data_IF_077826617265
#
_entry.id   IF_077826617265
#
_cell.length_a   1.000
_cell.length_b   1.000
_cell.length_c   1.000
_cell.angle_alpha   90.00
_cell.angle_beta   90.00
_cell.angle_gamma   90.00
#
_symmetry.space_group_name_H-M   'P 1'
#
loop_
_entity.id
_entity.type
_entity.pdbx_description
1 polymer ?
#
# COMPACT_ATOMS: atom_id res chain seq x y z
N UNK A 1 -55.24 7.75 -0.45
CA UNK A 1 -56.00 8.99 -0.12
C UNK A 1 -56.17 9.79 1.10
N UNK A 2 -55.41 10.90 1.14
CA UNK A 2 -55.73 11.92 2.12
C UNK A 2 -56.81 12.96 1.71
N UNK A 3 -57.95 13.32 2.87
CA UNK A 3 -57.29 14.35 3.79
C UNK A 3 -57.38 14.90 5.10
N UNK A 4 -56.88 15.25 6.00
CA UNK A 4 -56.95 16.50 6.65
C UNK A 4 -58.02 17.64 7.75
N UNK A 5 -58.31 17.42 8.79
CA UNK A 5 -58.14 18.76 8.83
C UNK A 5 -58.01 19.15 10.89
N UNK A 6 -56.95 19.90 11.14
CA UNK A 6 -57.32 21.50 12.13
C UNK A 6 -57.73 21.03 13.69
N UNK A 7 -56.89 20.96 14.77
CA UNK A 7 -57.00 22.26 15.39
C UNK A 7 -55.93 22.98 16.62
N UNK A 8 -55.79 23.83 16.66
CA UNK A 8 -54.63 24.41 17.37
C UNK A 8 -55.14 24.53 18.95
N UNK A 9 -54.09 24.77 19.80
CA UNK A 9 -54.04 25.47 20.79
C UNK A 9 -52.77 26.44 21.04
N UNK A 10 -52.75 27.63 21.69
CA UNK A 10 -51.88 28.84 22.01
C UNK A 10 -51.04 28.72 23.27
N UNK A 11 -49.58 29.08 23.21
CA UNK A 11 -49.64 30.09 24.35
C UNK A 11 -48.43 30.65 24.49
N UNK A 12 -48.20 31.81 24.34
CA UNK A 12 -47.45 33.09 24.26
C UNK A 12 -46.12 32.94 24.97
N UNK A 13 -45.02 33.46 24.43
CA UNK A 13 -43.68 34.02 24.58
C UNK A 13 -42.58 34.29 25.74
N UNK A 14 -41.81 34.58 25.42
CA UNK A 14 -41.20 35.54 25.65
C UNK A 14 -39.68 35.57 24.38
N UNK A 15 -39.50 36.92 23.78
CA UNK A 15 -38.54 37.09 23.23
C UNK A 15 -37.00 37.24 24.28
N UNK A 16 -35.72 37.13 23.27
CA UNK A 16 -34.68 38.09 23.02
C UNK A 16 -33.86 37.49 22.06
N UNK A 17 -33.72 38.70 21.27
CA UNK A 17 -32.64 38.10 20.16
C UNK A 17 -31.24 38.34 19.88
N UNK A 18 -30.96 37.62 19.42
CA UNK A 18 -29.41 37.97 19.19
C UNK A 18 -29.02 36.93 17.83
N UNK A 19 -29.28 37.79 16.48
CA UNK A 19 -28.25 37.02 15.43
C UNK A 19 -27.40 37.50 14.90
N UNK A 20 -26.14 36.80 15.36
CA UNK A 20 -24.82 37.21 14.66
C UNK A 20 -24.78 36.71 13.47
N UNK A 21 -24.51 37.32 12.56
CA UNK A 21 -24.22 36.88 11.23
C UNK A 21 -23.01 37.43 10.58
N UNK A 22 -22.31 36.60 10.77
CA UNK A 22 -20.59 37.46 10.59
C UNK A 22 -20.34 37.41 8.85
N UNK A 23 -20.06 38.14 8.24
CA UNK A 23 -19.98 38.39 6.91
C UNK A 23 -18.50 38.68 6.64
N UNK A 24 -17.38 38.09 6.48
CA UNK A 24 -16.15 38.17 6.61
C UNK A 24 -15.69 38.95 4.95
N UNK A 25 -16.11 39.76 4.94
CA UNK A 25 -14.85 40.48 3.49
C UNK A 25 -13.50 40.56 3.77
N UNK A 26 -12.47 40.46 3.10
CA UNK A 26 -10.92 40.48 3.07
C UNK A 26 -10.52 41.88 3.69
N UNK A 27 -9.75 41.84 4.93
CA UNK A 27 -8.71 43.08 4.32
C UNK A 27 -8.22 43.31 6.09
N UNK A 28 -6.81 42.70 6.07
CA UNK A 28 -6.18 43.65 7.39
C UNK A 28 -5.75 42.14 8.36
N UNK A 29 -4.29 41.95 8.06
CA UNK A 29 -4.05 41.06 9.45
C UNK A 29 -3.42 41.63 10.69
N UNK A 30 -3.18 40.56 11.36
CA UNK A 30 -2.56 40.22 12.58
C UNK A 30 -2.58 40.20 14.08
N UNK A 31 -3.68 41.17 14.30
CA UNK A 31 -4.15 41.06 15.97
C UNK A 31 -5.27 40.94 16.42
N UNK A 32 -5.83 40.08 15.90
CA UNK A 32 -7.30 38.84 16.60
C UNK A 32 -6.53 37.85 16.78
N UNK A 33 -5.15 37.30 16.96
CA UNK A 33 -4.85 36.20 17.48
C UNK A 33 -4.10 35.88 18.30
N UNK A 34 -4.19 36.98 19.15
CA UNK A 34 -3.12 36.95 20.42
C UNK A 34 -4.39 37.56 21.73
N UNK A 35 -5.89 37.98 21.24
CA UNK A 35 -6.47 37.82 22.60
C UNK A 35 -7.68 36.83 22.42
N UNK A 36 -7.90 35.98 21.59
CA UNK A 36 -8.40 34.50 21.87
C UNK A 36 -7.57 33.69 22.53
N UNK A 37 -6.03 33.69 22.65
CA UNK A 37 -5.60 32.88 23.76
C UNK A 37 -5.47 33.41 24.88
N UNK A 38 -5.65 34.19 25.28
CA UNK A 38 -5.96 35.24 26.58
C UNK A 38 -7.38 34.68 27.54
N UNK A 39 -8.23 34.86 26.40
CA UNK A 39 -9.46 34.40 26.95
C UNK A 39 -9.77 32.89 27.42
N UNK A 40 -9.16 32.25 26.90
CA UNK A 40 -9.34 30.60 26.97
C UNK A 40 -8.36 30.22 28.83
N UNK A 41 -7.84 31.35 29.36
CA UNK A 41 -7.06 30.89 30.10
C UNK A 41 -7.22 30.92 31.97
N UNK A 42 -8.80 31.46 31.71
CA UNK A 42 -9.50 31.80 33.18
C UNK A 42 -10.73 30.96 33.25
N UNK A 43 -11.11 29.96 32.48
CA UNK A 43 -12.18 28.83 33.31
C UNK A 43 -12.02 27.38 32.37
N UNK A 44 -11.43 26.70 32.47
CA UNK A 44 -11.76 25.21 32.95
C UNK A 44 -10.49 24.79 33.60
N UNK A 45 -11.37 24.30 35.07
CA UNK A 45 -10.49 23.69 36.09
C UNK A 45 -11.02 22.00 35.58
N UNK A 46 -10.42 21.55 35.09
CA UNK A 46 -11.10 19.83 35.03
C UNK A 46 -9.76 18.94 34.26
N UNK A 47 -9.21 18.30 34.88
CA UNK A 47 -8.76 16.39 34.26
C UNK A 47 -7.25 17.03 33.80
N UNK A 48 -6.49 16.19 34.64
CA UNK A 48 -5.30 16.06 33.87
C UNK A 48 -5.21 14.70 33.05
N UNK A 49 -5.16 15.70 31.31
CA UNK A 49 -4.50 14.33 30.09
C UNK A 49 -3.74 15.52 29.91
N UNK A 50 -2.38 15.28 29.69
CA UNK A 50 -1.55 16.24 28.90
C UNK A 50 -1.55 16.42 27.50
N UNK A 51 -2.47 17.28 26.82
CA UNK A 51 -2.96 18.06 25.91
C UNK A 51 -1.64 18.65 25.10
N UNK A 52 -0.52 18.10 24.77
CA UNK A 52 0.64 18.60 23.84
C UNK A 52 -0.03 19.31 22.67
N UNK A 53 -0.47 20.44 22.35
CA UNK A 53 -1.14 20.93 21.14
C UNK A 53 0.52 21.40 20.38
N UNK A 54 1.06 20.53 19.31
CA UNK A 54 1.79 20.38 18.95
C UNK A 54 1.42 21.81 17.48
N UNK A 55 1.77 22.85 17.81
CA UNK A 55 1.83 24.26 17.15
C UNK A 55 3.59 24.41 16.21
N UNK A 56 3.83 23.53 15.48
CA UNK A 56 5.03 23.56 14.70
C UNK A 56 4.43 24.23 13.59
N UNK A 57 4.77 25.18 13.11
CA UNK A 57 4.72 26.38 12.10
C UNK A 57 5.40 25.66 10.86
N UNK A 58 4.74 24.71 10.14
CA UNK A 58 5.28 23.83 9.26
C UNK A 58 5.14 24.96 7.86
N UNK A 59 6.64 25.33 7.92
CA UNK A 59 6.71 26.04 6.71
C UNK A 59 6.26 25.39 5.75
N UNK A 60 5.55 25.68 5.18
CA UNK A 60 4.68 25.30 3.75
C UNK A 60 5.59 25.05 2.39
N UNK A 61 6.63 24.28 2.51
CA UNK A 61 7.67 24.44 0.93
C UNK A 61 6.67 23.57 0.36
N UNK A 62 5.79 24.01 -0.73
CA UNK A 62 5.01 23.54 -1.74
C UNK A 62 5.98 22.67 -2.65
N UNK A 63 6.12 21.54 -2.89
CA UNK A 63 7.12 20.66 -3.47
C UNK A 63 6.53 19.97 -4.63
N UNK A 64 7.38 19.54 -5.91
CA UNK A 64 6.65 19.32 -6.90
C UNK A 64 7.58 17.95 -6.91
N UNK A 65 7.03 16.60 -6.86
CA UNK A 65 7.60 15.55 -7.13
C UNK A 65 7.03 14.82 -8.54
N UNK A 66 8.06 14.33 -9.36
CA UNK A 66 7.20 13.21 -10.86
C UNK A 66 8.03 11.67 -10.62
N UNK A 67 7.07 11.28 -11.28
CA UNK A 67 7.01 9.54 -11.62
C UNK A 67 6.47 9.36 -12.69
N UNK A 68 7.19 8.41 -13.01
CA UNK A 68 7.08 7.82 -14.26
C UNK A 68 6.88 5.84 -13.49
N UNK A 69 5.78 5.40 -14.66
CA UNK A 69 5.14 4.08 -13.45
C UNK A 69 4.77 3.41 -14.54
N UNK A 70 4.95 1.81 -14.11
CA UNK A 70 4.15 1.00 -15.18
C UNK A 70 2.77 0.24 -14.48
N UNK A 71 2.84 0.56 -12.89
CA UNK A 71 2.02 0.25 -11.72
C UNK A 71 0.97 1.02 -10.89
N UNK A 72 -0.48 1.02 -11.45
CA UNK A 72 -0.86 2.46 -10.90
C UNK A 72 -1.23 2.38 -9.37
N UNK A 73 -1.70 1.38 -8.88
CA UNK A 73 -2.63 0.99 -7.76
C UNK A 73 -1.54 1.68 -6.44
N UNK A 74 -0.31 1.57 -6.44
CA UNK A 74 0.60 1.76 -5.85
C UNK A 74 1.14 3.67 -5.74
N UNK A 75 1.07 3.48 -6.68
CA UNK A 75 1.50 5.28 -6.91
C UNK A 75 -0.01 5.99 -6.38
N UNK A 76 -0.91 5.64 -7.41
CA UNK A 76 -2.18 6.40 -6.92
C UNK A 76 -2.59 6.23 -5.25
N UNK A 77 -2.00 5.09 -4.41
CA UNK A 77 -2.57 5.22 -2.80
C UNK A 77 -1.17 6.46 -2.20
N UNK A 78 0.16 6.67 -3.03
CA UNK A 78 1.12 7.41 -2.34
C UNK A 78 0.27 9.01 -3.06
N UNK A 79 -0.22 9.69 -4.04
CA UNK A 79 -0.76 10.34 -4.62
C UNK A 79 -1.70 10.60 -3.49
N UNK A 80 -2.55 10.18 -2.96
CA UNK A 80 -3.60 10.32 -2.19
C UNK A 80 -3.00 10.35 -0.94
N UNK A 81 -2.17 9.66 -0.37
CA UNK A 81 -1.06 10.39 0.92
C UNK A 81 -0.81 11.48 0.66
N UNK A 82 0.05 11.96 -0.26
CA UNK A 82 0.77 13.25 -1.02
C UNK A 82 -0.23 14.32 -0.58
N UNK A 83 -1.62 14.22 -1.18
CA UNK A 83 -2.74 15.04 -0.87
C UNK A 83 -3.28 15.70 0.34
N UNK A 84 -1.96 14.89 1.53
CA UNK A 84 -2.25 15.86 2.59
C UNK A 84 -1.13 16.34 3.43
N UNK A 85 0.10 16.36 2.32
CA UNK A 85 0.73 17.06 2.33
C UNK A 85 1.07 18.42 1.44
N UNK A 86 1.70 19.20 0.90
CA UNK A 86 1.41 20.80 0.53
C UNK A 86 2.28 20.10 -0.94
N UNK A 87 1.91 18.90 -1.57
CA UNK A 87 2.98 18.06 -2.59
C UNK A 87 2.29 18.12 -3.95
N UNK A 88 2.76 18.60 -4.63
CA UNK A 88 1.95 18.37 -6.49
C UNK A 88 3.30 16.83 -6.65
N UNK A 89 2.25 16.35 -7.52
CA UNK A 89 2.70 14.85 -7.82
C UNK A 89 2.21 14.70 -9.33
N UNK A 90 3.46 14.85 -9.85
CA UNK A 90 3.33 14.90 -11.83
C UNK A 90 3.79 13.10 -11.95
N UNK A 91 2.45 12.55 -12.08
CA UNK A 91 2.31 10.93 -12.31
C UNK A 91 2.26 10.68 -14.03
N UNK A 92 2.89 10.24 -14.79
CA UNK A 92 3.29 9.95 -16.04
C UNK A 92 3.17 8.41 -16.02
N UNK A 93 1.97 8.10 -16.12
CA UNK A 93 1.90 6.11 -16.21
C UNK A 93 1.80 5.84 -17.44
N UNK A 94 2.87 4.98 -17.53
CA UNK A 94 3.44 4.02 -18.95
C UNK A 94 2.34 2.61 -18.42
N UNK A 95 1.60 2.22 -17.71
CA UNK A 95 0.36 1.48 -17.18
C UNK A 95 -0.50 1.23 -18.45
N UNK A 96 -0.88 -0.38 -18.78
CA UNK A 96 -2.24 -0.25 -19.92
C UNK A 96 -3.25 -0.05 -19.09
N UNK A 97 -3.12 0.40 -18.21
CA UNK A 97 -4.91 0.65 -17.20
C UNK A 97 -4.76 2.08 -16.59
N UNK A 98 -3.53 3.07 -16.98
CA UNK A 98 -4.15 4.48 -16.68
C UNK A 98 -4.71 5.12 -16.83
N UNK A 99 -5.76 4.43 -18.06
CA UNK A 99 -6.87 5.44 -18.46
C UNK A 99 -7.92 5.49 -17.30
N UNK A 100 -7.66 4.16 -16.04
CA UNK A 100 -8.99 3.69 -15.60
C UNK A 100 -8.49 5.46 -13.89
N UNK A 101 -7.21 5.88 -13.65
CA UNK A 101 -6.63 6.90 -13.01
C UNK A 101 -6.23 7.98 -13.66
N UNK A 102 -6.89 7.91 -14.78
CA UNK A 102 -6.64 9.55 -15.43
C UNK A 102 -5.29 9.63 -15.78
N UNK A 103 -3.84 8.76 -15.06
CA UNK A 103 -2.59 8.99 -15.00
C UNK A 103 -1.78 8.54 -16.36
N UNK A 104 -2.15 8.75 -17.74
CA UNK A 104 -1.64 8.39 -18.92
C UNK A 104 -0.91 9.27 -19.16
N UNK A 105 0.64 9.11 -19.55
CA UNK A 105 1.63 9.89 -19.95
C UNK A 105 0.72 10.38 -21.37
N UNK A 106 0.96 11.62 -21.77
CA UNK A 106 0.37 12.06 -22.83
C UNK A 106 1.94 12.50 -23.77
N UNK A 107 2.99 13.11 -23.23
CA UNK A 107 3.94 14.25 -23.62
C UNK A 107 5.39 13.27 -23.24
N UNK A 108 5.37 12.18 -23.26
CA UNK A 108 6.64 11.66 -22.97
C UNK A 108 7.65 11.66 -24.40
N UNK A 109 8.90 12.14 -24.27
CA UNK A 109 9.39 12.37 -25.47
C UNK A 109 10.29 11.24 -25.97
N UNK A 110 10.74 10.33 -24.85
CA UNK A 110 11.66 9.06 -24.91
C UNK A 110 11.48 7.77 -24.49
N UNK A 111 10.66 7.99 -23.60
CA UNK A 111 10.15 6.56 -23.09
C UNK A 111 8.76 6.20 -23.34
N UNK A 112 8.65 5.09 -23.35
CA UNK A 112 7.08 5.08 -23.91
C UNK A 112 6.92 3.23 -23.06
N UNK A 113 5.64 2.60 -23.32
CA UNK A 113 5.44 1.10 -22.75
C UNK A 113 6.22 0.20 -22.92
N UNK A 114 6.96 0.30 -24.17
CA UNK A 114 7.94 -0.75 -24.92
C UNK A 114 8.90 -0.71 -23.91
N UNK A 115 9.81 0.70 -23.58
CA UNK A 115 11.16 0.74 -23.17
C UNK A 115 11.22 0.55 -21.38
N UNK A 116 10.09 1.44 -21.31
CA UNK A 116 10.01 1.92 -19.64
C UNK A 116 9.97 1.16 -18.73
N UNK A 117 10.10 -0.23 -18.58
CA UNK A 117 10.46 -1.29 -17.92
C UNK A 117 11.98 -1.25 -17.58
N UNK A 118 12.55 -1.34 -19.09
CA UNK A 118 14.12 -1.74 -19.05
C UNK A 118 14.69 -0.50 -20.61
N UNK A 119 15.08 0.33 -19.89
CA UNK A 119 15.63 1.51 -21.09
C UNK A 119 17.10 1.11 -21.21
N UNK A 120 17.69 1.21 -22.31
CA UNK A 120 18.35 1.02 -22.74
C UNK A 120 19.31 2.28 -22.10
N UNK A 121 21.13 2.05 -22.25
CA UNK A 121 21.96 3.13 -22.01
C UNK A 121 21.60 4.20 -22.57
N UNK A 122 21.24 3.83 -24.14
CA UNK A 122 20.73 5.00 -24.87
C UNK A 122 19.76 5.61 -24.82
N UNK A 123 18.88 5.27 -24.61
CA UNK A 123 17.67 5.37 -24.27
C UNK A 123 17.82 6.36 -22.86
N UNK A 124 18.20 6.04 -22.06
CA UNK A 124 18.56 6.90 -20.47
C UNK A 124 19.14 8.13 -21.07
N UNK A 125 20.37 8.02 -22.05
CA UNK A 125 20.80 8.90 -22.26
C UNK A 125 20.01 10.35 -23.22
N UNK A 126 19.35 9.65 -23.97
CA UNK A 126 18.24 10.47 -24.96
C UNK A 126 17.15 11.09 -24.09
N UNK A 127 16.65 10.06 -22.86
CA UNK A 127 16.13 11.14 -21.73
C UNK A 127 16.55 12.49 -21.11
N UNK A 128 17.64 11.93 -20.61
CA UNK A 128 18.48 13.30 -20.03
C UNK A 128 18.59 14.51 -20.90
N UNK A 129 19.02 13.90 -22.19
CA UNK A 129 18.74 15.22 -23.10
C UNK A 129 18.12 15.75 -23.66
N UNK A 130 16.95 15.11 -23.97
CA UNK A 130 15.41 15.39 -23.69
C UNK A 130 14.92 16.52 -22.66
N UNK A 131 15.54 16.67 -21.56
CA UNK A 131 14.36 16.75 -20.27
C UNK A 131 15.22 17.54 -19.40
N UNK A 132 16.82 17.90 -19.78
CA UNK A 132 17.75 18.52 -18.93
C UNK A 132 17.35 20.15 -19.18
N UNK A 133 16.39 20.81 -19.62
CA UNK A 133 16.13 22.10 -20.10
C UNK A 133 14.77 21.92 -20.55
N UNK A 134 13.63 20.83 -19.83
CA UNK A 134 12.54 21.06 -19.87
C UNK A 134 11.96 21.86 -18.85
N UNK A 135 10.65 23.01 -19.43
CA UNK A 135 10.30 23.50 -18.15
C UNK A 135 9.60 22.55 -16.90
N UNK A 136 9.45 21.27 -17.31
CA UNK A 136 8.88 20.56 -16.25
C UNK A 136 9.47 20.13 -15.61
N UNK A 137 10.53 19.17 -16.36
CA UNK A 137 11.68 18.58 -15.38
C UNK A 137 12.48 19.76 -13.99
N UNK A 138 12.90 20.69 -15.07
CA UNK A 138 13.61 21.96 -14.45
C UNK A 138 12.63 22.40 -13.09
N UNK A 139 11.78 22.17 -12.83
CA UNK A 139 10.74 22.63 -11.66
C UNK A 139 10.67 21.67 -10.63
N UNK A 140 10.81 20.61 -10.79
CA UNK A 140 10.78 19.14 -9.63
C UNK A 140 12.03 19.12 -8.75
N UNK A 141 11.17 19.16 -7.27
CA UNK A 141 12.10 19.18 -6.41
C UNK A 141 12.84 17.91 -6.18
N UNK A 142 12.41 16.63 -6.37
CA UNK A 142 12.34 15.14 -6.27
C UNK A 142 12.11 14.39 -7.12
N UNK A 143 12.57 12.93 -7.72
CA UNK A 143 12.16 12.20 -8.22
C UNK A 143 11.52 10.80 -7.42
N UNK A 144 10.64 10.04 -7.99
CA UNK A 144 9.85 9.49 -6.80
C UNK A 144 9.63 7.97 -8.09
N UNK A 145 10.09 7.03 -7.32
CA UNK A 145 10.12 5.28 -8.62
C UNK A 145 9.80 4.46 -7.35
N UNK A 146 8.62 3.65 -8.22
CA UNK A 146 8.09 2.58 -7.17
C UNK A 146 8.39 1.30 -8.54
N UNK A 147 7.97 0.97 -9.51
CA UNK A 147 7.14 0.13 -10.04
C UNK A 147 8.00 0.11 -11.84
N UNK A 148 8.87 0.04 -12.00
CA UNK A 148 10.19 -0.94 -11.88
C UNK A 148 10.96 0.49 -10.74
N UNK A 149 11.77 0.17 -9.82
CA UNK A 149 12.62 0.97 -9.27
C UNK A 149 13.62 1.15 -9.68
N UNK A 150 14.17 0.39 -10.78
CA UNK A 150 15.28 0.31 -11.42
C UNK A 150 15.17 1.42 -12.46
N UNK A 151 14.04 1.74 -12.65
CA UNK A 151 13.77 3.01 -13.34
C UNK A 151 14.55 4.59 -13.68
N UNK A 152 14.49 4.31 -11.72
CA UNK A 152 15.19 5.80 -11.37
C UNK A 152 16.99 6.15 -11.98
N UNK A 153 17.17 4.90 -12.46
CA UNK A 153 18.49 5.56 -12.85
C UNK A 153 18.33 6.55 -14.49
N UNK A 154 17.45 6.79 -15.08
CA UNK A 154 16.74 7.98 -15.36
C UNK A 154 16.79 9.32 -15.23
N UNK A 155 17.01 9.38 -13.48
CA UNK A 155 17.00 10.60 -13.32
C UNK A 155 17.89 10.71 -12.63
N UNK A 156 18.65 9.70 -12.08
CA UNK A 156 20.10 10.15 -11.84
C UNK A 156 20.90 11.16 -12.47
N UNK A 157 21.08 11.55 -13.48
CA UNK A 157 21.71 12.40 -13.77
C UNK A 157 21.47 14.13 -13.93
N UNK A 158 19.73 13.93 -12.94
CA UNK A 158 19.55 15.45 -13.00
C UNK A 158 19.99 16.01 -11.60
N UNK A 159 20.60 15.17 -10.81
CA UNK A 159 21.18 15.48 -9.73
C UNK A 159 20.35 16.37 -8.52
N UNK A 160 18.79 15.47 -8.45
CA UNK A 160 18.25 15.78 -7.32
C UNK A 160 17.84 14.41 -6.34
N UNK A 161 16.80 15.05 -5.35
CA UNK A 161 16.63 13.89 -4.51
C UNK A 161 15.92 13.04 -5.29
N UNK A 162 16.31 11.59 -4.93
CA UNK A 162 15.43 10.27 -5.54
C UNK A 162 14.75 9.78 -4.11
N UNK A 163 13.91 9.57 -4.64
CA UNK A 163 12.55 8.28 -3.69
C UNK A 163 12.51 7.11 -4.02
N UNK A 164 13.03 5.93 -3.48
CA UNK A 164 12.89 4.65 -4.62
C UNK A 164 12.10 3.94 -3.24
N UNK A 165 11.13 2.92 -3.56
CA UNK A 165 10.06 2.21 -2.96
C UNK A 165 9.82 1.17 -3.67
N UNK A 166 10.38 0.16 -3.11
CA UNK A 166 10.27 -1.17 -3.92
C UNK A 166 9.05 -1.55 -3.30
N UNK A 167 7.72 -2.09 -4.54
CA UNK A 167 6.70 -2.23 -4.27
C UNK A 167 6.54 -3.64 -4.76
N UNK A 168 7.66 -4.27 -5.16
CA UNK A 168 8.31 -6.06 -5.77
C UNK A 168 9.61 -5.88 -5.65
N UNK A 169 10.05 -7.11 -6.02
CA UNK A 169 11.29 -7.21 -5.76
C UNK A 169 12.01 -6.15 -7.49
N UNK A 170 13.24 -6.03 -6.80
CA UNK A 170 13.73 -4.09 -7.01
C UNK A 170 14.63 -4.10 -8.22
N UNK A 171 14.76 -5.55 -8.28
CA UNK A 171 15.25 -6.32 -10.11
C UNK A 171 14.84 -5.82 -10.97
N UNK A 172 13.33 -5.65 -10.77
CA UNK A 172 12.16 -5.47 -12.45
C UNK A 172 13.10 -4.88 -13.32
N UNK A 173 13.28 -5.33 -14.47
CA UNK A 173 13.84 -4.84 -15.49
C UNK A 173 15.37 -4.62 -15.61
N UNK A 174 15.96 -5.35 -14.68
CA UNK A 174 17.26 -5.83 -14.75
C UNK A 174 17.76 -7.39 -14.53
N UNK A 175 17.12 -7.90 -15.36
CA UNK A 175 17.10 -9.32 -15.63
C UNK A 175 18.07 -10.29 -15.68
N UNK A 176 19.38 -9.55 -16.64
CA UNK A 176 20.75 -10.39 -16.58
C UNK A 176 21.89 -9.90 -15.51
N UNK A 177 22.55 -11.24 -15.26
CA UNK A 177 23.38 -10.73 -14.05
C UNK A 177 24.02 -9.31 -14.05
N UNK A 178 24.45 -8.83 -15.21
CA UNK A 178 25.57 -7.84 -15.36
C UNK A 178 24.73 -6.51 -14.91
N UNK A 179 23.20 -6.63 -15.87
CA UNK A 179 22.26 -5.12 -15.07
C UNK A 179 22.10 -5.54 -13.93
N UNK A 180 21.53 -6.68 -13.11
CA UNK A 180 21.34 -6.51 -11.62
C UNK A 180 22.67 -6.25 -10.90
N UNK A 181 24.08 -6.55 -11.35
CA UNK A 181 25.14 -6.21 -10.82
C UNK A 181 25.10 -4.97 -10.56
N UNK A 182 24.84 -3.90 -11.97
CA UNK A 182 25.47 -2.59 -12.29
C UNK A 182 24.18 -1.77 -11.44
N UNK A 183 22.60 -2.61 -11.26
CA UNK A 183 21.79 -1.91 -10.56
C UNK A 183 22.14 -1.37 -8.90
N UNK A 184 22.58 -3.16 -8.45
CA UNK A 184 22.90 -2.39 -6.72
C UNK A 184 23.84 -1.89 -6.77
N UNK A 185 24.81 -1.36 -7.30
CA UNK A 185 26.22 -0.43 -7.13
C UNK A 185 25.41 0.86 -7.69
N UNK A 186 24.88 0.98 -8.09
CA UNK A 186 23.30 2.55 -8.64
C UNK A 186 23.08 2.32 -6.94
N UNK A 187 21.87 1.38 -7.04
CA UNK A 187 21.42 1.56 -5.59
C UNK A 187 21.88 2.03 -4.43
N UNK A 188 23.52 1.74 -4.15
CA UNK A 188 24.68 2.08 -3.23
C UNK A 188 24.75 3.30 -3.47
N UNK A 189 24.95 3.49 -4.71
CA UNK A 189 25.34 5.09 -4.55
C UNK A 189 23.87 6.29 -4.61
N UNK A 190 23.19 6.04 -4.64
CA UNK A 190 22.08 6.40 -4.65
C UNK A 190 21.73 6.81 -2.70
N UNK A 191 22.09 5.71 -1.82
CA UNK A 191 21.89 5.34 -0.72
C UNK A 191 23.26 6.77 -0.24
N UNK A 192 24.07 6.38 -0.65
CA UNK A 192 25.08 7.00 -0.42
C UNK A 192 25.00 8.58 -0.10
N UNK A 193 23.54 9.32 -0.45
CA UNK A 193 23.42 10.44 -0.81
C UNK A 193 22.37 11.25 0.41
N UNK A 194 22.80 11.78 1.92
CA UNK A 194 21.65 11.55 2.89
C UNK A 194 20.00 12.44 2.00
N UNK A 195 20.42 13.37 1.43
CA UNK A 195 18.99 12.91 0.42
C UNK A 195 18.05 12.16 -0.12
N UNK A 196 18.82 11.54 -0.53
CA UNK A 196 17.73 10.08 -1.14
C UNK A 196 17.10 9.07 -0.33
N UNK A 197 16.45 8.66 -0.90
CA UNK A 197 15.22 7.99 0.22
C UNK A 197 15.52 6.15 -0.55
N UNK A 198 15.73 5.25 0.04
CA UNK A 198 15.84 4.04 -0.11
C UNK A 198 14.66 3.39 0.25
N UNK A 199 13.83 3.11 0.07
CA UNK A 199 12.53 2.29 1.05
C UNK A 199 11.98 1.16 0.19
N UNK A 200 10.90 0.33 0.83
CA UNK A 200 10.30 -0.85 0.45
C UNK A 200 8.90 -0.66 1.08
N UNK A 201 7.70 -0.85 -0.18
CA UNK A 201 6.80 -0.92 0.69
C UNK A 201 5.54 -2.05 1.66
N UNK A 202 6.54 -3.23 1.69
CA UNK A 202 6.81 -4.56 2.59
C UNK A 202 8.08 -4.80 3.25
N UNK A 203 8.20 -5.60 4.44
CA UNK A 203 9.38 -5.93 4.93
C UNK A 203 10.09 -6.98 3.81
N UNK A 204 9.36 -8.13 2.86
CA UNK A 204 9.62 -8.74 1.99
C UNK A 204 10.53 -7.79 1.34
N UNK A 205 10.31 -7.02 0.50
CA UNK A 205 11.28 -6.63 -0.40
C UNK A 205 12.16 -5.70 0.67
N UNK A 206 12.31 -5.24 1.62
CA UNK A 206 13.06 -4.49 2.42
C UNK A 206 14.24 -5.09 2.52
N UNK A 207 13.62 -6.62 3.08
CA UNK A 207 14.84 -7.50 3.50
C UNK A 207 15.57 -8.44 2.42
N UNK A 208 14.79 -8.44 0.96
CA UNK A 208 15.10 -8.62 -0.15
C UNK A 208 16.32 -7.12 -1.11
N UNK A 209 16.14 -6.50 -0.40
CA UNK A 209 17.43 -5.18 -1.07
C UNK A 209 18.39 -5.14 0.14
N UNK A 210 17.99 -5.40 1.33
CA UNK A 210 19.19 -5.78 2.21
C UNK A 210 20.14 -7.16 1.81
N UNK A 211 19.50 -8.06 1.59
CA UNK A 211 20.33 -9.37 1.39
C UNK A 211 21.11 -9.08 -0.07
N UNK A 212 20.70 -8.41 -1.12
CA UNK A 212 21.67 -8.32 -2.13
C UNK A 212 22.63 -7.39 -2.39
N UNK A 213 22.29 -6.00 -1.81
CA UNK A 213 22.67 -4.65 -1.45
C UNK A 213 23.22 -4.34 -0.16
N UNK A 214 22.96 -4.89 0.41
CA UNK A 214 23.51 -4.62 2.35
C UNK A 214 22.58 -2.94 2.39
N UNK A 215 22.05 -2.54 1.72
CA UNK A 215 21.14 -1.63 2.54
C UNK A 215 20.07 -1.90 3.06
N UNK A 216 19.55 -1.01 4.02
CA UNK A 216 18.99 -1.12 4.96
C UNK A 216 17.68 -0.04 4.58
N UNK A 217 16.27 -0.33 3.87
CA UNK A 217 15.66 0.55 3.55
C UNK A 217 14.75 0.56 4.62
N UNK A 218 13.88 2.00 4.26
CA UNK A 218 12.65 2.31 5.36
C UNK A 218 11.48 1.37 4.89
N UNK A 219 10.80 1.35 5.43
CA UNK A 219 9.11 0.51 5.33
C UNK A 219 8.02 1.33 5.12
N UNK A 220 7.99 1.45 3.63
CA UNK A 220 6.64 2.69 3.93
C UNK A 220 5.68 2.04 3.36
N UNK A 221 4.59 0.97 4.08
CA UNK A 221 3.69 0.28 3.12
C UNK A 221 2.19 1.55 2.93
N UNK A 222 1.63 0.70 1.99
CA UNK A 222 0.37 1.34 1.37
C UNK A 222 -0.54 1.89 2.24
N UNK A 223 -1.17 2.59 2.67
CA UNK A 223 -1.97 3.38 3.70
C UNK A 223 -3.66 2.42 3.09
N UNK A 224 -4.13 3.21 1.38
CA UNK A 224 -5.17 2.25 0.66
C UNK A 224 -6.35 3.19 1.63
N UNK A 225 -6.24 4.65 2.03
CA UNK A 225 -6.90 5.55 2.69
C UNK A 225 -8.25 5.73 1.83
N UNK A 226 -7.59 6.22 0.42
CA UNK A 226 -9.05 6.24 -0.67
C UNK A 226 -9.99 5.09 -0.88
N UNK A 227 -9.96 3.75 0.06
CA UNK A 227 -10.67 2.57 -0.49
C UNK A 227 -12.26 3.27 0.64
N UNK A 228 -12.34 4.39 1.65
CA UNK A 228 -12.97 5.12 2.26
C UNK A 228 -14.19 4.40 3.18
N UNK A 229 -14.04 2.75 2.98
CA UNK A 229 -15.09 2.20 3.08
C UNK A 229 -14.34 1.03 5.05
N UNK A 230 -15.16 0.69 5.68
CA UNK A 230 -15.17 -0.15 6.50
C UNK A 230 -16.25 -1.12 6.40
N UNK A 231 -15.37 -2.35 7.40
CA UNK A 231 -16.16 -3.46 7.79
C UNK A 231 -17.74 -3.21 7.97
N UNK A 232 -18.38 -3.77 7.45
CA UNK A 232 -19.98 -3.67 7.87
C UNK A 232 -20.64 -4.99 7.13
N UNK A 233 -20.47 -6.33 7.68
CA UNK A 233 -21.03 -7.27 6.71
C UNK A 233 -22.32 -7.41 6.95
N UNK A 234 -22.96 -8.15 5.89
CA UNK A 234 -24.04 -8.67 5.57
C UNK A 234 -24.56 -10.03 6.05
N UNK A 235 -25.59 -10.27 7.13
CA UNK A 235 -25.75 -11.64 7.44
C UNK A 235 -26.08 -12.60 6.30
N UNK A 236 -25.49 -13.74 6.40
CA UNK A 236 -26.03 -14.45 5.00
C UNK A 236 -25.02 -14.52 3.54
N UNK A 237 -24.39 -13.05 3.94
CA UNK A 237 -23.06 -13.03 2.56
C UNK A 237 -21.79 -14.15 2.83
N UNK A 238 -21.49 -15.30 1.44
CA UNK A 238 -20.80 -16.15 1.87
C UNK A 238 -19.30 -15.28 2.17
N UNK A 239 -18.51 -16.44 3.02
CA UNK A 239 -17.01 -15.02 2.79
C UNK A 239 -16.51 -15.12 1.57
N UNK A 240 -15.93 -14.29 1.02
CA UNK A 240 -15.13 -14.77 -0.22
C UNK A 240 -13.74 -15.36 0.18
N UNK A 241 -13.15 -16.10 -1.43
CA UNK A 241 -11.98 -16.63 -1.44
C UNK A 241 -11.26 -16.07 -2.57
N UNK A 242 -10.43 -14.94 -2.07
CA UNK A 242 -9.15 -14.36 -2.65
C UNK A 242 -8.87 -15.05 -4.46
N UNK A 243 -8.25 -14.58 -5.26
CA UNK A 243 -7.70 -14.73 -6.16
C UNK A 243 -6.75 -15.56 -6.28
N UNK A 244 -6.64 -16.97 -6.94
CA UNK A 244 -5.71 -17.61 -6.81
C UNK A 244 -5.10 -18.30 -8.17
N UNK A 245 -4.00 -18.21 -8.72
CA UNK A 245 -3.45 -18.09 -10.12
C UNK A 245 -3.60 -19.88 -10.87
N UNK A 246 -3.35 -20.68 -9.55
CA UNK A 246 -3.08 -22.25 -9.97
C UNK A 246 -4.27 -23.19 -9.64
N UNK A 247 -4.75 -23.11 -10.88
CA UNK A 247 -5.92 -23.55 -11.19
C UNK A 247 -6.56 -24.83 -10.76
N UNK A 248 -4.87 -25.93 -10.44
CA UNK A 248 -5.16 -27.41 -10.20
C UNK A 248 -5.88 -27.33 -8.59
N UNK A 249 -4.85 -26.44 -8.19
CA UNK A 249 -4.60 -26.22 -6.79
C UNK A 249 -5.96 -25.54 -5.93
N UNK A 250 -6.79 -24.74 -6.54
CA UNK A 250 -7.96 -24.02 -6.58
C UNK A 250 -8.95 -24.75 -7.00
N UNK A 251 -8.87 -25.68 -8.04
CA UNK A 251 -9.93 -26.57 -7.95
C UNK A 251 -10.20 -28.02 -6.29
N UNK A 252 -9.05 -28.45 -6.09
CA UNK A 252 -8.64 -29.20 -5.42
C UNK A 252 -8.92 -28.42 -3.88
N UNK A 253 -8.62 -27.26 -3.60
CA UNK A 253 -8.92 -26.41 -2.21
C UNK A 253 -10.28 -26.57 -2.04
N UNK A 254 -11.10 -25.80 -2.86
CA UNK A 254 -12.22 -25.86 -3.53
C UNK A 254 -13.28 -26.83 -2.53
N UNK A 255 -13.21 -28.09 -3.42
CA UNK A 255 -13.58 -29.36 -3.09
C UNK A 255 -13.41 -29.50 -1.78
N UNK A 256 -11.86 -29.55 -1.30
CA UNK A 256 -11.91 -30.05 0.22
C UNK A 256 -11.96 -29.19 1.17
N UNK A 257 -12.75 -27.89 1.00
CA UNK A 257 -13.01 -26.97 2.00
C UNK A 257 -14.53 -27.22 1.63
N UNK A 258 -15.64 -27.39 0.52
CA UNK A 258 -17.02 -27.76 0.55
C UNK A 258 -16.69 -29.50 1.08
N UNK A 259 -15.99 -30.39 0.99
CA UNK A 259 -15.98 -31.40 1.95
C UNK A 259 -15.75 -31.50 3.44
N UNK A 260 -15.04 -30.16 4.34
CA UNK A 260 -14.73 -30.23 5.45
C UNK A 260 -16.17 -29.36 5.99
N UNK A 261 -16.75 -28.16 5.19
CA UNK A 261 -17.86 -27.18 5.62
C UNK A 261 -18.87 -28.25 6.04
N UNK A 262 -18.99 -29.19 5.12
CA UNK A 262 -20.02 -30.29 4.99
C UNK A 262 -20.14 -31.04 6.17
N UNK A 263 -18.76 -31.66 6.57
CA UNK A 263 -18.88 -32.57 7.93
C UNK A 263 -19.30 -31.71 9.23
N UNK A 264 -18.80 -30.50 9.09
CA UNK A 264 -18.94 -29.61 10.31
C UNK A 264 -20.50 -29.40 10.31
N UNK A 265 -21.19 -29.33 9.62
CA UNK A 265 -22.69 -29.12 9.82
C UNK A 265 -22.80 -27.53 9.99
N UNK A 266 -22.31 -26.90 9.13
CA UNK A 266 -22.11 -25.38 9.08
C UNK A 266 -23.06 -24.51 8.32
N UNK A 267 -23.96 -23.85 8.38
CA UNK A 267 -24.42 -22.88 7.41
C UNK A 267 -23.51 -22.22 6.55
N UNK A 268 -22.74 -22.24 6.78
CA UNK A 268 -21.17 -21.29 6.09
C UNK A 268 -21.40 -21.29 4.72
N UNK A 269 -21.28 -20.45 3.96
CA UNK A 269 -21.14 -20.41 2.49
C UNK A 269 -20.05 -19.84 2.30
N UNK A 270 -19.14 -20.22 1.07
CA UNK A 270 -17.88 -19.67 0.60
C UNK A 270 -17.90 -19.44 -0.83
N UNK A 271 -17.49 -18.71 -1.81
CA UNK A 271 -17.35 -18.40 -3.24
C UNK A 271 -16.32 -17.62 -3.90
N UNK A 272 -15.69 -17.84 -4.93
CA UNK A 272 -14.75 -17.06 -5.09
C UNK A 272 -15.08 -15.64 -5.13
N UNK A 273 -13.79 -14.44 -5.01
CA UNK A 273 -14.34 -13.14 -5.24
C UNK A 273 -14.68 -12.48 -6.74
N UNK A 274 -14.12 -13.52 -7.30
CA UNK A 274 -14.36 -13.34 -8.82
C UNK A 274 -15.86 -14.28 -9.58
N UNK A 275 -15.73 -14.95 -9.02
CA UNK A 275 -16.86 -15.73 -9.46
C UNK A 275 -18.34 -15.05 -9.04
N UNK A 276 -18.59 -14.39 -7.88
CA UNK A 276 -19.62 -13.33 -7.22
C UNK A 276 -19.55 -12.23 -8.03
N UNK A 277 -18.27 -11.63 -7.96
CA UNK A 277 -18.41 -10.23 -8.41
C UNK A 277 -17.68 -9.80 -9.98
N UNK A 278 -17.61 -11.16 -10.76
CA UNK A 278 -17.43 -11.20 -12.37
C UNK A 278 -16.69 -10.13 -12.88
N UNK A 279 -16.58 -8.90 -13.32
CA UNK A 279 -15.99 -7.88 -13.51
C UNK A 279 -15.95 -6.73 -12.85
N UNK A 280 -16.27 -6.34 -12.01
CA UNK A 280 -17.15 -5.09 -11.43
C UNK A 280 -17.02 -5.25 -9.96
N UNK A 281 -16.72 -4.38 -8.84
CA UNK A 281 -17.53 -4.43 -7.97
C UNK A 281 -16.84 -3.11 -7.27
N UNK A 282 -17.65 -2.22 -6.02
CA UNK A 282 -17.20 -1.67 -5.24
C UNK A 282 -16.28 -2.32 -4.05
N UNK A 283 -15.70 -0.76 -3.17
CA UNK A 283 -15.39 -1.51 -2.00
C UNK A 283 -16.16 -1.89 -1.11
N UNK A 284 -17.40 -1.18 -0.53
CA UNK A 284 -18.53 -1.34 0.01
C UNK A 284 -18.93 -3.07 -0.41
N UNK A 285 -18.69 -3.04 -1.45
CA UNK A 285 -19.45 -4.59 -2.07
C UNK A 285 -18.31 -5.42 -1.05
N UNK A 286 -17.26 -5.68 -0.91
CA UNK A 286 -16.49 -6.71 -0.31
C UNK A 286 -16.42 -6.43 0.89
N UNK A 287 -16.71 -5.34 1.55
CA UNK A 287 -16.50 -5.17 3.07
C UNK A 287 -17.93 -5.29 3.29
N UNK A 288 -19.01 -6.02 2.86
CA UNK A 288 -20.02 -6.02 3.33
C UNK A 288 -19.84 -7.98 3.56
N UNK A 289 -19.06 -8.61 3.10
CA UNK A 289 -18.39 -9.94 3.11
C UNK A 289 -18.06 -10.23 5.32
N UNK A 290 -18.59 -11.78 5.42
CA UNK A 290 -17.93 -11.81 6.84
C UNK A 290 -16.39 -11.64 6.92
N UNK A 291 -15.87 -12.08 5.87
CA UNK A 291 -14.22 -12.13 5.51
C UNK A 291 -13.97 -12.93 4.51
N UNK A 292 -12.28 -12.73 4.49
CA UNK A 292 -11.46 -12.99 3.44
C UNK A 292 -10.67 -13.94 3.45
N UNK A 293 -11.07 -15.20 2.99
CA UNK A 293 -9.09 -16.48 2.53
C UNK A 293 -8.77 -16.44 1.66
N UNK A 294 -7.52 -16.05 2.18
CA UNK A 294 -6.42 -15.83 1.42
C UNK A 294 -5.83 -17.37 0.90
N UNK A 295 -5.66 -17.89 -0.05
CA UNK A 295 -4.24 -18.33 -0.29
C UNK A 295 -3.13 -17.40 -1.73
N UNK A 296 -2.15 -16.80 -0.94
CA UNK A 296 -1.63 -15.78 -1.55
C UNK A 296 -0.90 -16.05 -2.88
N UNK A 297 -1.01 -15.58 -4.02
CA UNK A 297 -0.18 -15.72 -5.23
C UNK A 297 1.22 -15.03 -5.23
N UNK A 298 1.69 -13.83 -4.61
CA UNK A 298 2.47 -12.92 -4.16
C UNK A 298 2.92 -12.43 -2.86
N UNK A 299 3.51 -12.59 -2.15
CA UNK A 299 4.13 -12.16 -0.86
C UNK A 299 4.25 -10.30 -0.36
N UNK A 300 3.33 -9.91 -1.11
CA UNK A 300 2.68 -8.19 -1.06
C UNK A 300 1.73 -8.43 -2.31
N UNK A 301 -0.07 -7.53 -1.86
CA UNK A 301 -0.75 -7.52 -2.68
C UNK A 301 -1.24 -6.31 -2.60
N UNK A 302 -1.39 -5.21 -3.79
CA UNK A 302 -2.27 -4.08 -3.07
C UNK A 302 -3.80 -4.25 -2.80
N UNK A 303 -4.52 -5.67 -2.97
CA UNK A 303 -6.04 -5.34 -2.82
C UNK A 303 -5.76 -5.99 -1.26
N UNK A 304 -4.38 -7.14 -0.49
CA UNK A 304 -4.76 -7.28 0.59
C UNK A 304 -4.30 -6.00 1.37
N UNK A 305 -3.50 -5.16 1.11
CA UNK A 305 -3.44 -3.63 1.68
C UNK A 305 -4.95 -3.39 2.20
N UNK A 306 -6.07 -3.07 0.76
CA UNK A 306 -7.10 -2.37 0.65
C UNK A 306 -8.23 -3.26 2.02
N UNK A 307 -7.91 -4.36 1.66
CA UNK A 307 -9.11 -5.03 2.29
C UNK A 307 -8.72 -4.64 4.06
N UNK A 308 -7.15 -5.24 4.64
CA UNK A 308 -7.14 -4.96 6.01
C UNK A 308 -7.07 -3.51 6.41
N UNK A 309 -6.94 -2.71 5.55
CA UNK A 309 -7.28 -1.17 5.76
C UNK A 309 -8.91 -1.15 5.86
N UNK A 310 -9.87 -1.75 4.80
CA UNK A 310 -10.95 -1.74 5.27
C UNK A 310 -11.59 -2.51 6.65
N UNK A 311 -10.66 -3.20 7.33
CA UNK A 311 -10.71 -4.13 8.81
C UNK A 311 -11.51 -4.87 8.36
N UNK A 312 -11.39 -5.57 7.25
CA UNK A 312 -11.95 -7.01 6.98
C UNK A 312 -11.05 -7.95 7.81
N UNK A 313 -12.14 -8.99 8.39
CA UNK A 313 -11.29 -10.08 8.97
C UNK A 313 -10.87 -11.41 7.47
N UNK A 314 -9.20 -11.22 7.69
CA UNK A 314 -8.30 -11.96 7.01
C UNK A 314 -8.01 -13.60 7.39
N UNK A 315 -8.41 -14.59 6.26
CA UNK A 315 -7.92 -15.55 6.96
C UNK A 315 -6.83 -16.64 5.85
N UNK A 316 -5.44 -16.61 6.31
CA UNK A 316 -4.85 -17.09 5.49
C UNK A 316 -3.95 -18.59 6.46
N UNK A 317 -3.14 -18.93 5.35
CA UNK A 317 -2.41 -20.44 5.77
C UNK A 317 -1.27 -19.97 6.39
N UNK A 318 -1.54 -20.88 7.59
CA UNK A 318 -0.50 -20.66 8.45
C UNK A 318 1.64 -21.08 7.67
N UNK A 319 2.43 -20.03 8.13
CA UNK A 319 3.44 -20.09 7.00
C UNK A 319 4.04 -21.78 7.27
N UNK A 320 3.84 -22.78 7.50
CA UNK A 320 4.13 -24.22 7.49
C UNK A 320 3.27 -24.61 6.37
N UNK A 321 2.05 -24.25 6.78
CA UNK A 321 0.84 -24.79 5.75
C UNK A 321 1.10 -24.13 3.94
N UNK A 322 1.54 -22.84 3.78
CA UNK A 322 1.73 -22.42 3.08
C UNK A 322 2.89 -22.57 1.97
N UNK A 323 4.01 -22.94 3.13
CA UNK A 323 5.46 -23.41 2.71
C UNK A 323 5.60 -25.18 1.89
N UNK A 324 4.23 -25.41 2.50
CA UNK A 324 4.42 -27.06 1.93
C UNK A 324 3.40 -26.95 0.74
N UNK A 325 2.31 -25.99 0.34
CA UNK A 325 1.57 -25.70 -0.93
C UNK A 325 2.76 -24.88 -1.39
N UNK A 326 3.43 -24.02 -1.37
CA UNK A 326 4.21 -23.58 -2.38
C UNK A 326 5.31 -24.81 -2.92
N UNK A 327 6.08 -25.27 -2.09
CA UNK A 327 6.63 -25.97 -2.33
C UNK A 327 6.44 -26.94 -3.38
N UNK A 328 5.31 -28.04 -3.34
CA UNK A 328 4.57 -28.72 -4.25
C UNK A 328 3.72 -28.53 -5.35
N UNK A 329 2.97 -26.90 -5.49
CA UNK A 329 1.85 -26.77 -6.10
C UNK A 329 2.40 -25.36 -6.37
N UNK A 330 3.21 -24.51 -6.47
CA UNK A 330 3.42 -23.05 -6.68
C UNK A 330 2.55 -21.93 -6.29
N UNK A 331 2.01 -21.98 -5.39
CA UNK A 331 0.93 -21.45 -5.50
C UNK A 331 0.93 -19.72 -4.99
N UNK A 332 2.12 -19.53 -4.53
CA UNK A 332 3.22 -18.22 -4.57
C UNK A 332 3.78 -18.10 -5.86
N UNK A 333 3.10 -18.17 -7.26
CA UNK A 333 3.93 -18.07 -8.01
C UNK A 333 4.48 -17.09 -8.35
N UNK A 334 3.98 -15.70 -8.37
CA UNK A 334 4.80 -14.48 -8.21
C UNK A 334 5.70 -13.99 -6.72
N UNK A 335 6.27 -14.77 -6.81
CA UNK A 335 7.59 -14.64 -4.89
C UNK A 335 8.77 -14.35 -5.52
N UNK A 336 9.06 -14.78 -7.33
CA UNK A 336 10.34 -14.75 -7.61
C UNK A 336 9.89 -14.18 -9.45
N UNK A 337 10.79 -13.61 -9.86
CA UNK A 337 11.16 -13.21 -11.40
C UNK A 337 10.83 -14.49 -12.42
N UNK A 338 11.92 -15.44 -12.15
CA UNK A 338 11.66 -16.68 -12.42
C UNK A 338 10.59 -17.38 -12.82
N UNK A 339 9.78 -17.45 -11.15
CA UNK A 339 8.35 -18.46 -11.00
C UNK A 339 7.54 -17.25 -12.51
N UNK A 340 7.39 -16.41 -12.29
CA UNK A 340 6.67 -15.45 -13.47
C UNK A 340 6.93 -16.19 -14.40
N UNK A 341 8.07 -15.99 -14.99
CA UNK A 341 8.28 -16.28 -16.40
C UNK A 341 8.33 -17.95 -16.53
N UNK A 342 7.70 -18.77 -15.54
CA UNK A 342 7.50 -20.51 -15.76
C UNK A 342 9.16 -20.92 -15.78
N UNK A 343 10.04 -20.49 -15.21
CA UNK A 343 11.29 -21.29 -15.03
C UNK A 343 11.52 -20.80 -13.18
N UNK A 344 11.64 -21.41 -12.90
CA UNK A 344 11.80 -21.52 -11.47
C UNK A 344 12.99 -22.16 -11.00
N UNK A 345 13.61 -21.34 -10.24
CA UNK A 345 15.30 -21.63 -10.41
C UNK A 345 15.66 -22.14 -8.59
N UNK A 346 16.94 -22.74 -8.26
CA UNK A 346 17.48 -22.69 -6.87
C UNK A 346 18.50 -22.13 -6.99
N UNK A 347 18.67 -21.06 -7.08
CA UNK A 347 19.66 -19.93 -7.01
C UNK A 347 19.40 -18.85 -7.81
N UNK A 348 19.70 -17.48 -7.17
CA UNK A 348 19.30 -16.49 -7.84
C UNK A 348 20.93 -16.25 -8.61
N UNK A 349 21.17 -15.52 -9.50
CA UNK A 349 21.81 -15.55 -10.64
C UNK A 349 23.13 -14.39 -10.15
N UNK A 350 23.01 -13.93 -9.29
CA UNK A 350 23.64 -13.05 -8.13
C UNK A 350 24.08 -13.73 -6.82
N UNK A 351 24.92 -13.74 -6.50
CA UNK A 351 24.92 -14.31 -4.80
C UNK A 351 24.98 -13.08 -4.00
N UNK A 352 23.78 -13.30 -2.83
CA UNK A 352 23.76 -12.37 -2.04
C UNK A 352 24.91 -11.48 -1.54
N UNK A 353 25.17 -10.74 -0.58
CA UNK A 353 25.75 -9.83 0.07
C UNK A 353 26.19 -10.39 1.62
N UNK A 354 24.93 -10.57 2.05
CA UNK A 354 24.77 -11.32 3.65
C UNK A 354 25.41 -12.56 3.90
N UNK A 355 25.83 -12.64 4.87
CA UNK A 355 26.87 -13.91 5.15
C UNK A 355 25.86 -15.19 4.46
N UNK A 356 26.24 -16.48 4.65
CA UNK A 356 26.27 -17.52 4.56
C UNK A 356 24.55 -18.39 5.04
N UNK A 357 24.37 -18.06 6.19
CA UNK A 357 23.46 -18.05 7.47
C UNK A 357 22.07 -17.69 6.32
N UNK A 358 22.07 -16.89 5.58
CA UNK A 358 20.89 -16.46 4.68
C UNK A 358 20.64 -17.12 3.83
N UNK A 359 19.47 -18.03 3.57
CA UNK A 359 19.16 -18.82 2.27
C UNK A 359 19.05 -17.58 0.96
N UNK A 360 18.79 -18.15 -0.09
CA UNK A 360 18.61 -17.38 -0.88
C UNK A 360 17.16 -17.46 -1.22
N UNK A 361 16.96 -16.09 -1.13
CA UNK A 361 15.50 -15.61 -2.01
C UNK A 361 14.85 -16.35 -3.09
N UNK A 362 15.56 -16.44 -3.82
CA UNK A 362 14.91 -16.81 -5.27
C UNK A 362 15.31 -18.56 -5.33
N UNK A 363 15.33 -19.08 -4.15
CA UNK A 363 15.13 -20.58 -4.11
C UNK A 363 13.80 -21.19 -3.86
N UNK A 364 13.47 -21.96 -4.78
CA UNK A 364 12.00 -22.32 -5.23
C UNK A 364 11.96 -23.69 -4.79
N UNK A 365 13.07 -24.28 -4.53
CA UNK A 365 13.36 -25.42 -4.52
C UNK A 365 13.86 -26.27 -2.78
N UNK A 366 14.17 -25.33 -1.94
CA UNK A 366 14.42 -25.39 -0.68
C UNK A 366 13.61 -25.03 0.28
N UNK A 367 12.98 -26.29 0.94
CA UNK A 367 11.51 -25.46 1.82
C UNK A 367 12.28 -24.49 3.01
N UNK A 368 13.36 -24.78 3.50
CA UNK A 368 13.80 -23.53 4.70
C UNK A 368 14.23 -22.53 3.94
N UNK A 369 14.60 -22.51 2.97
CA UNK A 369 14.63 -21.03 2.24
C UNK A 369 13.59 -20.37 1.65
N UNK A 370 12.42 -20.93 1.04
CA UNK A 370 10.92 -20.54 0.94
C UNK A 370 10.43 -20.12 2.77
N UNK A 371 10.46 -21.09 3.45
CA UNK A 371 9.92 -20.68 4.69
C UNK A 371 10.29 -19.51 5.06
N UNK A 372 11.66 -19.23 5.35
CA UNK A 372 12.69 -17.90 5.90
C UNK A 372 12.45 -16.91 4.88
N UNK A 373 11.81 -16.87 3.68
CA UNK A 373 11.61 -15.64 3.29
C UNK A 373 10.02 -15.52 3.53
N UNK A 374 8.83 -16.54 3.21
CA UNK A 374 7.90 -16.15 3.58
C UNK A 374 7.76 -15.60 4.82
N UNK A 375 8.50 -15.61 6.13
CA UNK A 375 8.17 -14.92 6.90
C UNK A 375 7.75 -13.66 7.05
N UNK A 376 8.55 -12.78 6.18
CA UNK A 376 9.15 -11.20 5.56
C UNK A 376 7.45 -10.89 4.81
N UNK A 377 6.55 -11.51 4.61
CA UNK A 377 5.33 -11.40 3.93
C UNK A 377 4.49 -10.53 4.41
N UNK A 378 3.60 -9.40 3.66
CA UNK A 378 2.70 -8.86 4.65
C UNK A 378 1.61 -9.31 5.99
N UNK A 379 1.22 -10.40 5.32
CA UNK A 379 -0.04 -11.03 6.11
C UNK A 379 0.99 -11.95 6.64
N UNK A 380 1.88 -11.65 7.97
CA UNK A 380 2.86 -12.60 8.73
C UNK A 380 3.36 -11.35 9.40
N UNK A 381 3.35 -10.23 9.23
CA UNK A 381 3.49 -9.01 9.70
C UNK A 381 2.82 -8.27 10.13
N UNK A 382 1.44 -8.19 10.05
CA UNK A 382 0.35 -7.57 10.18
C UNK A 382 -0.47 -8.26 11.50
N UNK A 383 -0.73 -7.52 12.53
CA UNK A 383 -1.83 -8.38 13.73
C UNK A 383 -3.14 -8.74 12.90
N UNK A 384 -3.88 -9.53 14.08
CA UNK A 384 -5.30 -9.71 13.75
C UNK A 384 -5.76 -10.62 12.47
N UNK A 385 -4.81 -11.06 11.77
CA UNK A 385 -4.79 -11.88 10.69
C UNK A 385 -5.03 -13.34 11.37
N UNK A 386 -5.95 -13.82 10.75
CA UNK A 386 -6.58 -15.27 11.50
C UNK A 386 -5.76 -16.76 10.46
N UNK A 387 -4.64 -17.14 11.27
CA UNK A 387 -4.54 -18.19 10.58
C UNK A 387 -4.81 -19.40 10.79
N UNK A 388 -4.67 -20.79 9.42
CA UNK A 388 -5.02 -21.98 9.55
C UNK A 388 -3.52 -23.19 9.22
N UNK A 389 -3.78 -23.91 9.71
CA UNK A 389 -2.58 -25.08 9.80
C UNK A 389 -3.35 -25.85 8.85
N UNK A 390 -4.91 -25.90 8.63
CA UNK A 390 -5.19 -27.16 7.90
C UNK A 390 -6.78 -26.65 7.25
N UNK A 391 -7.05 -27.24 6.14
CA UNK A 391 -8.97 -26.84 5.14
C UNK A 391 -9.55 -27.20 6.76
N UNK A 392 -9.68 -28.11 7.53
CA UNK A 392 -10.38 -28.18 8.68
C UNK A 392 -10.29 -27.46 9.78
N UNK A 393 -9.01 -26.97 10.31
CA UNK A 393 -8.73 -25.51 11.42
C UNK A 393 -9.27 -24.71 10.71
N UNK A 394 -9.49 -24.42 9.05
CA UNK A 394 -10.09 -23.40 8.30
C UNK A 394 -11.66 -23.28 8.78
N UNK A 395 -12.15 -24.68 8.90
CA UNK A 395 -13.71 -24.73 8.81
C UNK A 395 -13.98 -23.95 10.19
N UNK A 396 -13.46 -24.64 11.36
CA UNK A 396 -13.50 -24.53 12.78
C UNK A 396 -13.25 -22.96 13.06
N UNK A 397 -12.23 -21.97 12.40
CA UNK A 397 -12.15 -20.67 12.53
C UNK A 397 -12.80 -20.19 11.78
N UNK A 398 -13.43 -19.97 10.64
CA UNK A 398 -15.12 -19.92 9.90
C UNK A 398 -16.07 -19.67 10.99
N UNK A 399 -16.05 -20.30 11.79
CA UNK A 399 -17.12 -20.93 12.67
C UNK A 399 -17.27 -20.27 13.99
N UNK A 400 -16.04 -19.92 14.41
CA UNK A 400 -15.40 -19.92 15.86
C UNK A 400 -14.99 -18.77 15.95
N UNK A 401 -14.52 -17.84 15.07
CA UNK A 401 -13.92 -16.80 15.37
C UNK A 401 -14.61 -15.59 15.51
N UNK A 402 -14.74 -14.60 16.72
CA UNK A 402 -14.80 -13.46 16.84
C UNK A 402 -14.79 -12.01 15.65
N UNK A 403 -15.24 -12.51 14.39
CA UNK A 403 -15.20 -11.35 13.63
C UNK A 403 -15.30 -10.09 13.41
N UNK A 404 -16.13 -9.17 14.79
CA UNK A 404 -16.95 -7.83 14.83
C UNK A 404 -15.17 -7.90 15.75
N UNK A 405 -14.90 -8.54 16.83
CA UNK A 405 -13.44 -8.27 17.84
C UNK A 405 -12.41 -7.81 17.00
N UNK A 406 -12.05 -9.11 15.85
CA UNK A 406 -10.86 -8.59 14.91
C UNK A 406 -10.65 -7.33 14.43
N UNK A 407 -12.26 -7.07 13.17
CA UNK A 407 -12.35 -5.72 12.85
C UNK A 407 -12.32 -4.69 14.10
N UNK A 408 -12.48 -4.62 14.72
CA UNK A 408 -12.62 -3.96 15.87
C UNK A 408 -10.91 -3.42 16.50
N UNK A 409 -10.23 -4.75 16.75
CA UNK A 409 -8.74 -4.31 16.81
C UNK A 409 -7.98 -4.39 15.24
N UNK A 410 -8.04 -4.36 14.76
CA UNK A 410 -7.62 -3.84 12.88
C UNK A 410 -7.65 -2.72 13.14
N UNK A 411 -9.16 -1.93 13.22
CA UNK A 411 -9.13 -0.07 13.31
C UNK A 411 -8.47 0.01 14.28
N UNK A 412 -8.02 -0.07 15.18
CA UNK A 412 -7.66 0.68 16.17
C UNK A 412 -5.82 0.37 15.94
N UNK A 413 -5.60 -0.85 15.53
CA UNK A 413 -4.20 -0.42 14.32
C UNK A 413 -3.94 0.23 13.44
N UNK A 414 -5.23 0.29 12.53
CA UNK A 414 -4.83 0.62 11.11
C UNK A 414 -4.86 2.43 11.62
N UNK A 415 -5.75 3.06 12.49
CA UNK A 415 -5.31 4.45 13.30
C UNK A 415 -4.28 4.76 13.61
N UNK A 416 -3.86 3.59 14.05
CA UNK A 416 -2.26 4.37 14.71
C UNK A 416 -1.06 4.13 13.99
N UNK A 417 -1.21 3.21 12.84
CA UNK A 417 -0.75 3.05 11.69
C UNK A 417 -0.32 4.34 10.67
N UNK A 418 -1.67 4.83 10.46
CA UNK A 418 -1.84 5.73 9.55
C UNK A 418 -1.37 7.28 10.19
N UNK A 419 -1.41 7.33 11.38
CA UNK A 419 -0.29 8.76 12.32
C UNK A 419 1.02 8.35 12.00
N UNK A 420 1.75 7.61 11.85
CA UNK A 420 3.22 6.73 11.90
C UNK A 420 3.49 7.11 10.59
N UNK A 421 2.43 6.68 9.70
CA UNK A 421 3.04 6.76 8.19
C UNK A 421 3.07 8.18 7.71
N UNK A 422 1.85 9.39 8.36
CA UNK A 422 1.94 10.76 7.86
C UNK A 422 3.06 11.25 8.46
N UNK A 423 3.65 10.93 10.27
CA UNK A 423 5.05 11.22 10.49
C UNK A 423 6.43 11.06 9.80
N UNK A 424 6.41 9.44 9.26
CA UNK A 424 7.28 9.08 8.43
C UNK A 424 7.70 9.84 6.89
N UNK A 425 6.42 9.89 6.15
CA UNK A 425 6.09 11.45 5.00
C UNK A 425 6.58 12.93 5.90
N UNK A 426 6.07 13.07 6.89
CA UNK A 426 6.61 14.20 6.82
C UNK A 426 8.15 14.65 7.27
N UNK A 427 8.78 13.84 7.47
CA UNK A 427 9.52 13.49 8.00
C UNK A 427 10.44 13.18 6.63
N UNK A 428 10.53 12.25 5.62
CA UNK A 428 10.88 12.18 4.32
C UNK A 428 10.77 13.85 3.53
N UNK A 429 9.54 14.38 3.49
CA UNK A 429 9.64 15.38 2.67
C UNK A 429 10.59 16.75 3.26
N UNK A 430 10.59 16.97 4.80
CA UNK A 430 11.35 17.65 5.31
C UNK A 430 13.01 17.18 4.82
N UNK A 431 13.34 15.90 4.46
CA UNK A 431 14.79 15.59 4.05
C UNK A 431 14.99 15.92 2.70
N UNK A 432 14.19 15.96 1.88
CA UNK A 432 14.06 16.29 0.07
C UNK A 432 14.59 17.76 0.00
N UNK A 433 13.69 18.36 0.70
CA UNK A 433 13.68 19.82 0.53
C UNK A 433 14.35 20.71 1.62
N UNK A 434 15.37 20.18 2.76
CA UNK A 434 16.55 20.55 3.00
C UNK A 434 17.48 20.78 2.02
N UNK A 435 18.03 22.01 1.49
CA UNK A 435 18.81 22.23 0.42
C UNK A 435 20.33 22.01 0.70
#
# INVERSE_FOLDING_TARGET
MAPIRMSRVSYRRFKTIAKLTIMVLCTGNFLLMIMTTRLLKETVQLSQHNITIWSTEYFLISLILISICIFNSTIHDIKRQLLSFDVELIDKSLSNHCHLTKTCAKNLKVLDKTNGISPSIEERQKFYEAYKNDPEMTQVDAFICFHPTAMCEVFMPFNRPLIIIASTRYEMGRFSKEEWIKWNKNLQLIALNPRNIVAANNLYDAEYIRYFTGITPIIIPSLCDYTNVSYAPIIKKPFLIATMYVDKFRFQFMRNLKSSLKRSNTSITVGYLRDIYKERYEYSDIASHPGIIYIPYQVSLMSLFEQYRMNIPLFFPSIDLLTEWHYTHHVIDQRTWDTVYKHPSNTSIIPGVLGSDIPDPNNEFDRKAIRYWLQFSDFYQWPHITYFNSIDDLTIKLTSTNLTEISRNMKIYNTDLKQKLFQQWNHILQRISSK
#
